data_IF_021315463925
#
_entry.id   IF_021315463925
#
_cell.length_a   1.000
_cell.length_b   1.000
_cell.length_c   1.000
_cell.angle_alpha   90.00
_cell.angle_beta   90.00
_cell.angle_gamma   90.00
#
_symmetry.space_group_name_H-M   'P 1'
#
loop_
_entity.id
_entity.type
_entity.pdbx_description
1 polymer ?
#
# COMPACT_ATOMS: atom_id res chain seq x y z
N UNK A 1 -26.01 27.58 24.91
CA UNK A 1 -26.99 26.37 24.26
C UNK A 1 -26.47 26.00 23.46
N UNK A 2 -26.00 24.87 23.45
CA UNK A 2 -25.33 23.57 22.50
C UNK A 2 -24.96 24.38 21.40
N UNK A 3 -23.84 23.88 21.27
CA UNK A 3 -23.05 23.87 19.84
C UNK A 3 -23.25 22.63 19.28
N UNK A 4 -24.18 22.01 18.27
CA UNK A 4 -24.24 20.87 17.56
C UNK A 4 -24.37 21.25 16.46
N UNK A 5 -23.45 20.78 15.54
CA UNK A 5 -23.83 20.27 14.06
C UNK A 5 -22.25 19.93 13.25
N UNK A 6 -21.67 19.05 13.60
CA UNK A 6 -20.49 18.38 13.11
C UNK A 6 -20.76 16.51 13.10
N UNK A 7 -21.78 16.14 13.68
CA UNK A 7 -21.87 14.85 14.20
C UNK A 7 -22.95 14.11 13.30
N UNK A 8 -22.43 14.40 11.73
CA UNK A 8 -23.44 13.48 11.02
C UNK A 8 -22.56 12.57 10.45
N UNK A 9 -22.38 11.64 10.12
CA UNK A 9 -21.42 11.06 9.51
C UNK A 9 -19.60 11.28 9.66
N UNK A 10 -19.14 9.78 10.42
CA UNK A 10 -18.08 9.80 11.48
C UNK A 10 -17.41 9.18 9.79
N UNK A 11 -16.75 9.99 8.92
CA UNK A 11 -15.64 9.66 7.94
C UNK A 11 -14.78 9.71 9.29
N UNK A 12 -14.01 8.53 9.12
CA UNK A 12 -12.53 8.78 9.82
C UNK A 12 -11.87 9.09 9.02
N UNK A 13 -11.82 10.32 9.08
CA UNK A 13 -10.70 11.41 8.20
C UNK A 13 -9.67 11.06 8.93
N UNK A 14 -8.50 10.49 9.07
CA UNK A 14 -7.25 9.96 9.62
C UNK A 14 -6.74 9.78 8.09
N UNK A 15 -5.62 11.09 7.85
CA UNK A 15 -4.63 10.98 6.59
C UNK A 15 -3.69 10.02 6.70
N UNK A 16 -3.98 8.33 5.81
CA UNK A 16 -3.26 7.99 5.95
C UNK A 16 -1.82 7.89 5.51
N UNK A 17 -1.00 9.01 5.52
CA UNK A 17 0.73 9.44 4.75
C UNK A 17 1.33 8.18 5.59
N UNK A 18 1.52 7.52 6.39
CA UNK A 18 2.67 7.23 6.60
C UNK A 18 2.07 5.53 7.32
N UNK A 19 3.18 4.52 7.70
CA UNK A 19 3.04 3.34 7.94
C UNK A 19 2.28 2.17 7.32
N UNK A 20 1.81 1.24 7.87
CA UNK A 20 1.79 0.30 6.43
C UNK A 20 0.17 0.21 5.81
N UNK A 21 -0.62 1.16 6.52
CA UNK A 21 -1.77 1.18 5.28
C UNK A 21 -1.28 2.03 4.47
N UNK A 22 -0.41 2.88 4.10
CA UNK A 22 -0.64 4.19 3.38
C UNK A 22 -0.07 3.76 2.34
N UNK A 23 0.61 2.66 1.71
CA UNK A 23 0.88 2.81 0.31
C UNK A 23 0.15 0.84 0.28
N UNK A 24 0.25 0.47 -0.98
CA UNK A 24 -0.03 -1.00 -1.59
C UNK A 24 0.22 -1.09 -2.56
N UNK A 25 0.07 -2.21 -3.16
CA UNK A 25 0.82 -2.80 -4.57
C UNK A 25 0.18 -2.02 -5.22
N UNK A 26 1.02 -1.76 -6.65
CA UNK A 26 0.91 -0.98 -7.55
C UNK A 26 -0.02 -1.89 -8.69
N UNK A 27 0.25 -3.69 -8.37
CA UNK A 27 -0.49 -4.66 -9.13
C UNK A 27 -1.73 -4.95 -8.73
N UNK A 28 -1.61 -5.47 -7.81
CA UNK A 28 -2.80 -6.50 -6.93
C UNK A 28 -3.72 -5.26 -5.77
N UNK A 29 -3.37 -3.90 -5.73
CA UNK A 29 -3.69 -3.05 -3.97
C UNK A 29 -3.71 -4.21 -2.90
N UNK A 30 -2.90 -4.84 -2.73
CA UNK A 30 -2.56 -5.29 -1.20
C UNK A 30 -1.69 -5.22 -0.59
N UNK A 31 -2.03 -4.74 0.66
CA UNK A 31 -1.12 -3.63 1.42
C UNK A 31 -0.35 -4.55 2.07
N UNK A 32 -0.23 -5.76 2.32
CA UNK A 32 0.97 -6.66 3.02
C UNK A 32 1.75 -7.22 2.30
N UNK A 33 2.84 -7.31 2.60
CA UNK A 33 4.34 -7.85 2.02
C UNK A 33 5.04 -7.06 0.87
N UNK A 34 4.72 -5.86 1.10
CA UNK A 34 4.98 -4.86 0.47
C UNK A 34 6.89 -4.57 0.15
N UNK A 35 7.22 -5.04 -1.05
CA UNK A 35 8.45 -4.94 -1.42
C UNK A 35 8.70 -3.45 -2.02
N UNK A 36 9.71 -2.47 -1.05
CA UNK A 36 9.37 -1.51 -1.20
C UNK A 36 10.93 -0.70 -1.77
N UNK A 37 12.22 -1.82 -1.57
CA UNK A 37 13.57 -1.35 -2.14
C UNK A 37 12.97 -1.33 -3.69
N UNK A 38 14.33 -0.07 -4.01
CA UNK A 38 14.72 0.16 -5.52
C UNK A 38 13.05 1.27 -6.08
N UNK A 39 11.95 1.57 -5.22
CA UNK A 39 10.89 2.32 -5.49
C UNK A 39 10.07 1.15 -6.51
N UNK A 40 9.83 -0.41 -6.07
CA UNK A 40 9.18 -0.80 -7.04
C UNK A 40 7.38 -1.24 -6.04
N UNK A 41 7.41 -0.97 -5.26
CA UNK A 41 5.99 -0.56 -5.06
C UNK A 41 4.83 -1.57 -5.28
N UNK A 42 5.62 -3.13 -5.12
CA UNK A 42 4.83 -3.90 -5.20
C UNK A 42 4.67 -5.28 -4.30
N UNK A 43 3.98 -6.02 -4.11
CA UNK A 43 3.54 -7.35 -3.25
C UNK A 43 4.59 -8.40 -3.60
N UNK A 44 4.89 -9.54 -2.45
CA UNK A 44 6.03 -10.71 -2.38
C UNK A 44 5.45 -11.35 -3.74
N UNK A 45 4.00 -11.26 -3.94
CA UNK A 45 3.52 -12.37 -5.30
C UNK A 45 3.75 -11.89 -6.48
N UNK A 46 3.04 -10.53 -6.64
CA UNK A 46 3.38 -9.68 -7.70
C UNK A 46 4.75 -9.62 -8.14
N UNK A 47 5.82 -9.77 -7.68
CA UNK A 47 6.94 -9.63 -7.34
C UNK A 47 7.58 -10.75 -8.39
N UNK A 48 7.38 -12.09 -7.72
CA UNK A 48 7.55 -13.22 -8.01
C UNK A 48 6.86 -13.24 -10.17
N UNK A 49 5.95 -13.11 -9.96
CA UNK A 49 5.35 -13.18 -10.93
C UNK A 49 5.59 -12.39 -12.14
N UNK A 50 6.63 -11.64 -11.92
CA UNK A 50 6.61 -10.17 -12.74
C UNK A 50 8.21 -9.78 -12.67
N UNK A 51 9.14 -11.03 -12.04
CA UNK A 51 10.74 -10.58 -11.55
C UNK A 51 11.42 -10.95 -12.78
N UNK A 52 11.17 -11.97 -13.60
CA UNK A 52 11.57 -12.35 -14.82
C UNK A 52 12.12 -11.10 -15.66
N UNK A 53 10.30 -10.25 -15.95
CA UNK A 53 10.24 -9.42 -16.74
C UNK A 53 10.87 -7.85 -16.44
N UNK A 54 11.09 -7.87 -14.96
CA UNK A 54 11.82 -6.73 -14.67
C UNK A 54 13.42 -6.92 -14.60
N UNK A 55 13.89 -7.97 -15.15
CA UNK A 55 15.07 -8.51 -15.24
C UNK A 55 15.93 -9.16 -14.12
N UNK A 56 15.11 -9.13 -12.87
CA UNK A 56 15.85 -10.14 -11.92
C UNK A 56 16.10 -11.58 -12.32
N UNK A 57 17.13 -12.18 -12.24
CA UNK A 57 17.32 -13.57 -12.37
C UNK A 57 17.88 -14.26 -10.98
N UNK A 58 17.54 -15.43 -10.88
CA UNK A 58 18.56 -16.17 -9.19
C UNK A 58 19.96 -16.75 -9.84
N UNK A 59 20.83 -15.72 -9.27
CA UNK A 59 21.75 -16.31 -9.20
C UNK A 59 22.09 -17.22 -7.83
N UNK A 60 22.45 -18.01 -7.77
CA UNK A 60 22.31 -19.35 -6.90
C UNK A 60 23.88 -18.69 -5.22
#
# INVERSE_FOLDING_TARGET
MENRSTDQYSIDYRPRNYGKGSRQCRVCAHQAGLIRKWGLDMCRQCFREKSKQIGFTKSN
#
